data_IF_630541328840
#
_entry.id   IF_630541328840
#
_cell.length_a   1.000
_cell.length_b   1.000
_cell.length_c   1.000
_cell.angle_alpha   90.00
_cell.angle_beta   90.00
_cell.angle_gamma   90.00
#
_symmetry.space_group_name_H-M   'P 1'
#
loop_
_entity.id
_entity.type
_entity.pdbx_description
1 polymer ?
#
# COMPACT_ATOMS: atom_id res chain seq x y z
N UNK A 1 -5.26 -20.17 13.43
CA UNK A 1 -5.06 -20.56 12.25
C UNK A 1 -5.79 -19.84 11.50
N UNK A 2 -5.34 -18.66 10.23
CA UNK A 2 -6.46 -18.00 9.31
C UNK A 2 -5.15 -18.21 8.61
N UNK A 3 -4.95 -19.23 7.70
CA UNK A 3 -4.13 -19.52 6.75
C UNK A 3 -5.18 -19.59 5.51
N UNK A 4 -4.86 -18.52 4.34
CA UNK A 4 -5.30 -18.87 3.16
C UNK A 4 -6.25 -18.31 2.44
N UNK A 5 -6.79 -17.08 2.67
CA UNK A 5 -7.54 -15.99 2.31
C UNK A 5 -7.78 -15.26 1.07
N UNK A 6 -6.17 -15.61 0.07
CA UNK A 6 -5.92 -14.83 -0.80
C UNK A 6 -5.49 -15.29 -2.10
N UNK A 7 -6.76 -16.31 -2.45
CA UNK A 7 -6.32 -17.58 -3.61
C UNK A 7 -6.07 -16.96 -5.25
N UNK A 8 -6.69 -15.64 -5.61
CA UNK A 8 -6.43 -15.26 -6.95
C UNK A 8 -7.76 -13.85 -6.90
N UNK A 9 -7.05 -13.00 -6.88
CA UNK A 9 -7.75 -11.82 -6.96
C UNK A 9 -7.09 -10.42 -7.32
N UNK A 10 -8.31 -9.08 -6.34
CA UNK A 10 -6.94 -7.81 -6.35
C UNK A 10 -7.26 -7.67 -4.79
N UNK A 11 -5.99 -7.17 -4.49
CA UNK A 11 -5.40 -6.67 -2.89
C UNK A 11 -5.82 -4.86 -3.15
N UNK A 12 -6.84 -4.26 -2.70
CA UNK A 12 -6.58 -2.79 -2.24
C UNK A 12 -6.20 -2.52 -0.50
N UNK A 13 -4.83 -2.05 -0.54
CA UNK A 13 -4.38 -1.45 0.69
C UNK A 13 -4.96 -0.19 0.78
N UNK A 14 -5.58 0.18 1.89
CA UNK A 14 -5.72 1.58 2.21
C UNK A 14 -4.57 2.00 3.39
N UNK A 15 -4.15 2.47 3.05
CA UNK A 15 -2.63 3.24 3.77
C UNK A 15 -3.35 4.54 4.86
N UNK A 16 -3.43 3.83 6.65
CA UNK A 16 -3.92 4.73 7.48
C UNK A 16 -2.67 4.56 8.66
N UNK A 17 -1.71 4.80 8.28
CA UNK A 17 -0.24 4.18 9.26
C UNK A 17 -0.16 6.28 9.74
N UNK A 18 0.30 6.08 11.34
CA UNK A 18 0.40 7.32 11.65
C UNK A 18 -0.82 8.29 11.69
N UNK A 19 -2.05 7.62 11.53
CA UNK A 19 -3.27 8.67 11.35
C UNK A 19 -3.25 8.87 13.44
N UNK A 20 -3.80 10.20 13.37
CA UNK A 20 -4.15 10.40 14.89
C UNK A 20 -5.42 10.70 14.70
N UNK A 21 -6.44 10.13 15.56
CA UNK A 21 -7.68 10.69 15.49
C UNK A 21 -7.95 12.42 15.98
N UNK A 22 -8.97 12.89 16.06
CA UNK A 22 -9.02 13.92 16.14
C UNK A 22 -9.71 14.05 17.68
N UNK A 23 -10.02 15.14 18.43
CA UNK A 23 -10.14 15.47 19.80
C UNK A 23 -11.85 14.47 20.18
N UNK A 24 -12.55 14.67 19.22
CA UNK A 24 -13.89 13.82 19.32
C UNK A 24 -13.90 12.46 19.16
N UNK A 25 -12.48 11.31 18.65
CA UNK A 25 -12.21 10.24 18.41
C UNK A 25 -12.68 10.20 16.61
N UNK A 26 -13.25 11.04 16.38
CA UNK A 26 -12.97 10.74 14.49
C UNK A 26 -11.77 10.88 13.61
N UNK A 27 -12.44 9.90 12.52
CA UNK A 27 -11.04 9.86 11.73
C UNK A 27 -11.36 11.60 10.86
N UNK A 28 -10.19 11.94 10.92
CA UNK A 28 -9.90 13.18 9.56
C UNK A 28 -10.12 12.73 8.44
N UNK A 29 -10.45 14.26 8.24
CA UNK A 29 -10.65 14.14 6.73
C UNK A 29 -10.31 13.48 5.39
N UNK A 30 -8.48 13.74 5.58
CA UNK A 30 -8.14 12.81 4.98
C UNK A 30 -7.83 11.60 4.79
N UNK A 31 -8.29 11.09 5.61
CA UNK A 31 -8.75 9.42 6.04
C UNK A 31 -9.83 9.18 4.93
N UNK A 32 -10.80 10.24 5.48
CA UNK A 32 -12.13 9.75 5.09
C UNK A 32 -12.30 9.94 3.35
N UNK A 33 -11.13 11.01 2.67
CA UNK A 33 -10.85 11.16 1.44
C UNK A 33 -10.60 9.58 0.70
N UNK A 34 -9.35 8.91 1.42
CA UNK A 34 -8.57 7.85 1.30
C UNK A 34 -9.95 6.34 1.41
N UNK A 35 -10.76 6.84 2.17
CA UNK A 35 -11.74 5.46 2.40
C UNK A 35 -12.83 5.46 0.70
N UNK A 36 -13.20 7.05 0.83
CA UNK A 36 -13.77 7.06 -1.01
C UNK A 36 -13.13 6.83 -1.83
N UNK A 37 -12.07 6.97 -1.67
CA UNK A 37 -10.98 6.59 -3.25
C UNK A 37 -11.03 4.79 -3.16
N UNK A 38 -11.11 3.83 -2.13
CA UNK A 38 -11.30 2.37 -1.74
C UNK A 38 -12.24 1.95 -2.05
N UNK A 39 -13.26 3.05 -2.08
CA UNK A 39 -14.53 2.08 -1.91
C UNK A 39 -14.71 2.20 -3.82
N UNK A 40 -14.56 3.61 -4.04
CA UNK A 40 -14.72 3.56 -5.46
C UNK A 40 -13.92 2.16 -6.54
N UNK A 41 -12.45 2.28 -5.87
CA UNK A 41 -11.30 1.33 -6.88
C UNK A 41 -12.37 -0.27 -6.66
N UNK A 42 -12.73 -0.70 -5.08
CA UNK A 42 -13.49 -1.41 -5.07
C UNK A 42 -14.97 -2.02 -6.03
N UNK A 43 -15.74 -1.06 -6.07
CA UNK A 43 -17.05 -1.13 -6.70
C UNK A 43 -16.66 -1.01 -8.67
N UNK A 44 -15.68 -0.60 -8.65
CA UNK A 44 -15.20 -0.63 -10.11
C UNK A 44 -14.68 -2.12 -10.30
N UNK A 45 -13.59 -2.39 -9.45
CA UNK A 45 -13.11 -3.65 -9.38
C UNK A 45 -14.08 -4.61 -9.37
N UNK A 46 -15.01 -4.73 -8.76
CA UNK A 46 -16.03 -5.73 -8.07
C UNK A 46 -17.52 -6.21 -9.48
N UNK A 47 -17.42 -4.86 -9.86
CA UNK A 47 -18.26 -4.23 -12.19
C UNK A 47 -17.64 -4.87 -12.94
N UNK A 48 -16.19 -4.76 -12.82
CA UNK A 48 -15.28 -5.12 -14.22
C UNK A 48 -15.15 -7.10 -14.28
N UNK A 49 -15.32 -7.92 -12.74
CA UNK A 49 -14.99 -9.43 -13.27
C UNK A 49 -16.45 -9.87 -12.73
N UNK A 50 -17.18 -10.94 -12.58
CA UNK A 50 -17.75 -11.45 -13.03
C UNK A 50 -17.32 -12.84 -11.18
N UNK A 51 -16.47 -12.95 -11.38
CA UNK A 51 -15.60 -13.78 -10.05
C UNK A 51 -15.05 -13.34 -9.72
N UNK A 52 -15.83 -12.80 -8.63
CA UNK A 52 -15.47 -11.74 -7.57
C UNK A 52 -15.33 -12.33 -6.16
N UNK A 53 -15.13 -13.52 -6.02
CA UNK A 53 -15.14 -13.95 -4.56
C UNK A 53 -13.86 -14.00 -3.56
N UNK A 54 -12.55 -13.02 -4.28
CA UNK A 54 -11.03 -12.84 -4.17
C UNK A 54 -10.81 -11.49 -4.17
N UNK A 55 -11.42 -10.49 -4.12
CA UNK A 55 -11.13 -8.92 -3.37
C UNK A 55 -11.22 -8.65 -2.10
N UNK A 56 -10.39 -8.24 -1.78
CA UNK A 56 -10.11 -7.97 -0.07
C UNK A 56 -9.67 -6.64 -0.20
N UNK A 57 -10.07 -6.20 1.02
CA UNK A 57 -9.70 -4.51 1.13
C UNK A 57 -8.61 -5.14 2.87
N UNK A 58 -7.29 -4.24 2.74
CA UNK A 58 -6.41 -4.38 3.98
C UNK A 58 -6.15 -3.16 4.19
N UNK A 59 -6.85 -2.88 5.99
CA UNK A 59 -6.63 -1.81 6.41
C UNK A 59 -4.94 -1.56 7.05
N UNK A 60 -4.16 -0.86 6.46
CA UNK A 60 -2.76 -0.35 6.82
C UNK A 60 -3.27 0.93 8.17
N UNK A 61 -3.24 0.15 9.44
CA UNK A 61 -3.42 1.52 10.43
C UNK A 61 -3.43 0.65 12.11
N UNK A 62 -2.93 1.55 13.00
CA UNK A 62 -3.48 0.72 14.48
C UNK A 62 -5.26 0.14 14.34
N UNK A 63 -5.06 -0.37 15.67
CA UNK A 63 -6.66 -1.35 15.64
C UNK A 63 -7.82 -0.32 15.73
N UNK A 64 -7.53 0.53 16.49
CA UNK A 64 -8.54 2.10 16.61
C UNK A 64 -9.13 2.37 15.33
N UNK A 65 -8.31 2.87 14.73
CA UNK A 65 -8.49 3.69 13.67
C UNK A 65 -9.27 2.71 12.44
N UNK A 66 -8.23 1.64 12.60
CA UNK A 66 -8.56 0.56 11.54
C UNK A 66 -10.24 0.05 11.90
N UNK A 67 -10.46 0.05 13.05
CA UNK A 67 -11.92 -0.42 13.27
C UNK A 67 -12.75 0.86 12.89
N UNK A 68 -12.53 2.03 12.73
CA UNK A 68 -13.26 2.87 12.51
C UNK A 68 -13.05 3.04 10.95
N UNK A 69 -11.89 2.97 10.10
CA UNK A 69 -12.17 2.60 8.68
C UNK A 69 -13.01 1.21 8.41
N UNK A 70 -13.18 0.41 9.01
CA UNK A 70 -13.70 -0.74 8.56
C UNK A 70 -15.10 -0.47 8.62
N UNK A 71 -15.80 0.03 9.69
CA UNK A 71 -17.20 0.74 10.14
C UNK A 71 -17.64 1.10 8.98
N UNK A 72 -16.84 2.25 8.61
CA UNK A 72 -17.89 3.34 7.34
C UNK A 72 -17.40 2.34 5.93
N UNK A 73 -16.39 1.63 5.89
CA UNK A 73 -16.75 0.85 4.77
C UNK A 73 -17.83 -0.20 4.67
N UNK A 74 -18.09 -0.97 5.74
CA UNK A 74 -19.66 -1.31 6.13
C UNK A 74 -20.53 -0.82 5.68
N UNK A 75 -20.74 0.35 5.99
CA UNK A 75 -21.17 1.53 5.40
C UNK A 75 -21.93 1.98 4.53
N UNK A 76 -20.72 1.40 3.42
CA UNK A 76 -20.60 1.74 2.05
C UNK A 76 -20.72 0.29 1.24
N UNK A 77 -21.69 -1.08 1.96
CA UNK A 77 -22.01 -1.94 1.42
C UNK A 77 -20.63 -3.01 1.15
N UNK A 78 -19.60 -2.78 1.60
CA UNK A 78 -18.67 -3.33 1.35
C UNK A 78 -18.90 -4.77 2.72
N UNK A 79 -19.05 -5.82 2.69
CA UNK A 79 -18.63 -7.11 3.15
C UNK A 79 -17.51 -6.77 4.12
N UNK A 80 -17.89 -7.05 5.74
CA UNK A 80 -17.01 -7.41 6.68
C UNK A 80 -15.83 -8.07 6.07
N UNK A 81 -16.30 -9.03 5.66
CA UNK A 81 -15.70 -10.68 5.22
C UNK A 81 -14.64 -10.20 4.58
N UNK A 82 -14.72 -9.46 3.64
CA UNK A 82 -14.24 -8.61 2.71
C UNK A 82 -13.01 -7.46 2.98
N UNK A 83 -12.73 -7.16 4.65
CA UNK A 83 -11.83 -6.16 5.13
C UNK A 83 -11.41 -6.55 6.31
N UNK A 84 -9.95 -6.46 5.82
CA UNK A 84 -8.83 -6.72 6.47
C UNK A 84 -7.98 -5.95 7.47
N UNK A 85 -7.95 -5.67 8.93
CA UNK A 85 -7.03 -4.67 9.54
C UNK A 85 -5.60 -5.35 9.87
N UNK A 86 -4.84 -4.93 9.14
CA UNK A 86 -3.41 -4.99 9.49
C UNK A 86 -2.38 -4.03 10.36
N UNK A 87 -2.11 -4.16 11.65
CA UNK A 87 -1.42 -3.33 12.53
C UNK A 87 -0.40 -3.56 12.47
N UNK A 88 0.14 -4.09 11.84
CA UNK A 88 1.47 -4.86 11.75
C UNK A 88 2.36 -4.74 11.39
N UNK A 89 1.94 -3.84 9.93
CA UNK A 89 2.93 -2.77 8.85
C UNK A 89 3.11 -1.35 9.84
N UNK A 90 4.69 -1.12 9.74
CA UNK A 90 5.15 0.56 10.58
C UNK A 90 5.45 1.05 9.15
N UNK A 91 5.48 0.92 7.86
CA UNK A 91 5.81 1.44 7.07
C UNK A 91 5.12 0.90 5.38
N UNK A 92 5.49 2.14 4.30
CA UNK A 92 5.11 1.02 3.10
C UNK A 92 5.78 -0.21 2.81
N UNK A 93 7.26 0.25 2.83
CA UNK A 93 8.47 -0.82 2.89
C UNK A 93 8.10 -2.27 3.52
N UNK A 94 7.75 -2.08 4.49
CA UNK A 94 7.58 -3.33 5.39
C UNK A 94 6.49 -3.78 4.86
N UNK A 95 5.21 -2.80 4.50
CA UNK A 95 3.90 -3.28 4.03
C UNK A 95 3.97 -4.13 2.44
N UNK A 96 4.90 -3.78 1.38
CA UNK A 96 5.15 -3.91 0.04
C UNK A 96 6.22 -5.65 0.49
N UNK A 97 7.28 -5.17 1.18
CA UNK A 97 8.23 -6.69 1.74
C UNK A 97 6.81 -7.99 2.41
N UNK A 98 5.83 -7.85 3.52
CA UNK A 98 4.75 -8.31 3.75
C UNK A 98 3.64 -9.38 2.36
N UNK A 99 3.27 -8.24 1.78
CA UNK A 99 2.71 -8.65 0.68
C UNK A 99 3.07 -9.68 -0.29
N UNK A 100 4.69 -8.99 -0.59
CA UNK A 100 5.23 -9.60 -1.88
C UNK A 100 5.72 -11.35 -1.44
N UNK A 101 5.89 -11.54 0.08
CA UNK A 101 6.21 -12.93 0.56
C UNK A 101 4.85 -13.00 0.73
N UNK A 102 4.04 -12.85 0.81
CA UNK A 102 2.27 -13.87 0.68
C UNK A 102 2.39 -14.42 -0.42
N UNK A 103 2.26 -13.22 -1.63
CA UNK A 103 2.27 -13.65 -2.98
C UNK A 103 2.93 -14.36 -4.07
N UNK A 104 4.22 -13.86 -3.48
CA UNK A 104 5.58 -14.51 -4.57
C UNK A 104 5.71 -15.92 -5.23
N UNK A 105 4.69 -16.68 -4.48
CA UNK A 105 4.66 -18.74 -4.57
C UNK A 105 3.34 -18.65 -5.19
N UNK A 106 2.52 -17.81 -5.88
CA UNK A 106 1.10 -17.71 -6.64
C UNK A 106 1.29 -17.63 -7.78
N UNK A 107 0.63 -18.64 -9.08
CA UNK A 107 0.64 -18.84 -10.37
C UNK A 107 -0.01 -17.65 -11.09
N UNK A 108 -1.06 -17.08 -10.35
CA UNK A 108 -1.84 -15.79 -10.49
C UNK A 108 -1.75 -15.04 -9.62
N UNK A 109 -0.42 -13.95 -9.41
CA UNK A 109 -0.30 -12.85 -8.21
C UNK A 109 -1.64 -11.99 -8.70
N UNK A 110 -2.42 -11.58 -7.38
CA UNK A 110 -3.55 -10.21 -7.71
C UNK A 110 -2.97 -8.88 -8.06
N UNK A 111 -3.83 -8.50 -8.37
CA UNK A 111 -3.43 -6.47 -8.86
C UNK A 111 -3.34 -6.52 -7.70
N UNK A 112 -2.89 -5.53 -7.03
CA UNK A 112 -2.40 -3.87 -6.24
C UNK A 112 -2.71 -2.96 -6.20
N UNK A 113 -3.91 -2.41 -5.21
CA UNK A 113 -4.11 -1.37 -5.56
C UNK A 113 -3.66 -0.14 -4.24
N UNK A 114 -2.83 0.45 -4.36
CA UNK A 114 -2.59 1.06 -3.03
C UNK A 114 -2.51 2.84 -2.45
N UNK A 115 -4.02 2.58 -1.80
CA UNK A 115 -4.46 3.90 -1.52
C UNK A 115 -3.76 5.03 -0.52
N UNK A 116 -3.22 5.84 -0.97
CA UNK A 116 -2.82 6.54 0.48
C UNK A 116 -2.96 8.37 -0.33
N UNK A 117 -2.64 9.08 0.60
CA UNK A 117 -2.53 11.08 0.40
C UNK A 117 -1.38 10.91 -1.46
N UNK A 118 -1.84 11.58 -1.95
CA UNK A 118 -0.89 11.66 -3.55
C UNK A 118 0.97 12.01 -2.83
N UNK A 119 1.03 13.11 -1.77
CA UNK A 119 2.05 13.06 -1.23
C UNK A 119 3.07 12.01 -0.81
N UNK A 120 2.13 10.59 -0.82
CA UNK A 120 3.21 9.38 -0.37
C UNK A 120 3.59 8.53 -1.89
N UNK A 121 3.28 9.05 -3.15
CA UNK A 121 3.51 8.63 -3.87
C UNK A 121 5.42 8.15 -4.01
N UNK A 122 6.34 9.06 -3.91
CA UNK A 122 7.65 8.69 -3.78
C UNK A 122 8.04 7.39 -3.06
N UNK A 123 7.13 7.83 -1.84
CA UNK A 123 7.64 6.89 -1.01
C UNK A 123 7.40 5.25 -1.58
N UNK A 124 6.09 5.18 -2.54
CA UNK A 124 5.58 4.06 -3.17
C UNK A 124 6.18 3.67 -4.16
N UNK A 125 7.05 4.59 -4.52
CA UNK A 125 7.67 4.05 -5.85
C UNK A 125 8.77 3.90 -5.46
N UNK A 126 9.97 4.18 -4.55
CA UNK A 126 11.09 3.65 -3.88
C UNK A 126 10.82 2.33 -3.16
N UNK A 127 9.35 2.29 -2.52
CA UNK A 127 9.07 0.72 -2.03
C UNK A 127 8.62 -0.48 -2.92
N UNK A 128 8.13 0.20 -3.75
CA UNK A 128 7.86 -0.58 -4.99
C UNK A 128 8.72 -1.15 -6.23
N UNK A 129 9.82 -0.27 -6.33
CA UNK A 129 10.72 -0.43 -7.61
C UNK A 129 11.36 -1.90 -8.22
N UNK A 130 11.74 -2.47 -6.71
CA UNK A 130 11.84 -3.97 -7.04
C UNK A 130 11.08 -5.25 -7.59
N UNK A 131 9.49 -4.88 -7.25
CA UNK A 131 8.85 -5.68 -7.34
C UNK A 131 7.72 -5.75 -9.19
N UNK A 132 8.57 -5.00 -10.11
CA UNK A 132 8.31 -4.71 -11.53
C UNK A 132 7.67 -5.83 -12.60
N UNK A 133 7.70 -7.16 -11.99
CA UNK A 133 6.74 -8.50 -12.56
C UNK A 133 5.33 -8.27 -12.06
N UNK A 134 4.90 -7.10 -10.96
CA UNK A 134 3.64 -7.28 -10.25
C UNK A 134 3.25 -6.09 -10.98
N UNK A 135 1.46 -6.57 -10.49
CA UNK A 135 0.52 -5.03 -10.95
C UNK A 135 0.16 -4.84 -10.40
N UNK A 136 0.96 -3.50 -9.49
CA UNK A 136 1.15 -2.34 -8.38
C UNK A 136 0.49 -1.00 -9.27
N UNK A 137 -0.61 -0.57 -8.22
CA UNK A 137 -0.82 0.66 -8.76
C UNK A 137 -1.10 1.63 -7.55
N UNK A 138 -0.84 2.63 -7.41
CA UNK A 138 -1.20 3.90 -6.71
C UNK A 138 -2.17 4.49 -7.02
N UNK A 139 -3.48 4.63 -6.23
CA UNK A 139 -4.67 5.49 -5.89
C UNK A 139 -4.40 6.89 -5.30
N UNK A 140 -4.54 7.93 -5.83
CA UNK A 140 -3.92 8.89 -4.71
C UNK A 140 -5.07 9.60 -4.21
N UNK A 141 -5.00 9.38 -2.71
CA UNK A 141 -6.38 10.39 -2.05
C UNK A 141 -6.25 12.15 -2.12
N UNK A 142 -6.60 13.17 -2.07
CA UNK A 142 -6.51 14.29 -1.62
C UNK A 142 -6.24 14.43 -0.32
N UNK A 143 -5.10 15.24 0.02
CA UNK A 143 -5.14 15.29 1.38
C UNK A 143 -4.48 16.88 1.64
N UNK A 144 -5.42 17.38 2.07
CA UNK A 144 -5.44 19.07 2.63
C UNK A 144 -4.67 19.20 4.07
N UNK A 145 -4.33 18.83 4.56
CA UNK A 145 -3.40 18.92 5.77
C UNK A 145 -1.83 19.69 5.81
N UNK A 146 -1.96 20.68 7.04
CA UNK A 146 -0.41 21.29 6.67
C UNK A 146 0.66 20.51 5.87
N UNK A 147 1.23 21.09 5.25
CA UNK A 147 2.68 20.51 4.48
C UNK A 147 3.56 19.83 5.53
N UNK A 148 3.43 20.65 6.75
CA UNK A 148 4.29 20.25 7.86
C UNK A 148 4.22 18.76 8.36
N UNK A 149 2.82 18.91 8.82
CA UNK A 149 2.17 17.60 9.05
C UNK A 149 2.38 16.12 8.08
N UNK A 150 2.47 16.57 6.76
CA UNK A 150 2.39 15.94 6.11
C UNK A 150 4.05 15.46 5.58
N UNK A 151 4.96 16.27 5.66
CA UNK A 151 6.22 16.13 5.77
C UNK A 151 6.93 15.17 7.05
N UNK A 152 6.06 15.19 8.08
CA UNK A 152 6.59 14.51 9.44
C UNK A 152 5.67 12.88 8.74
N UNK A 153 5.13 12.58 8.31
CA UNK A 153 4.61 11.49 8.24
C UNK A 153 5.82 10.99 7.08
N UNK A 154 6.32 11.70 5.97
CA UNK A 154 7.58 11.50 5.37
C UNK A 154 8.53 10.86 5.41
N UNK A 155 8.78 11.94 6.82
CA UNK A 155 9.86 11.87 7.51
C UNK A 155 10.01 10.37 8.38
N UNK A 156 9.09 9.86 8.86
CA UNK A 156 8.60 8.83 8.90
C UNK A 156 8.80 7.81 8.78
N UNK A 157 8.11 7.61 7.07
CA UNK A 157 8.75 6.34 5.91
C UNK A 157 10.16 6.42 5.79
N UNK A 158 10.26 7.50 5.71
CA UNK A 158 12.41 7.75 5.05
C UNK A 158 12.70 7.19 6.39
N UNK A 159 12.50 7.06 7.73
CA UNK A 159 13.64 6.43 9.00
C UNK A 159 13.86 4.75 8.91
N UNK A 160 12.61 4.39 8.16
CA UNK A 160 12.60 3.10 8.18
C UNK A 160 13.84 2.21 7.46
N UNK A 161 14.54 1.48 8.16
CA UNK A 161 15.53 0.93 7.20
C UNK A 161 15.90 0.04 6.54
N UNK A 162 14.84 -0.47 6.24
CA UNK A 162 13.62 -1.14 4.75
C UNK A 162 13.72 0.24 3.76
N UNK A 163 13.53 1.01 3.67
CA UNK A 163 13.19 2.11 2.90
C UNK A 163 14.55 2.40 2.04
N UNK A 164 15.25 2.69 3.41
CA UNK A 164 17.42 3.06 3.40
C UNK A 164 17.90 2.12 2.16
N UNK A 165 17.64 0.78 2.40
CA UNK A 165 18.33 -0.60 1.71
C UNK A 165 17.60 -0.57 0.59
N UNK A 166 16.01 -0.14 0.20
CA UNK A 166 15.61 -0.37 -0.87
C UNK A 166 16.22 1.00 -1.92
N UNK A 167 16.59 1.92 -1.21
CA UNK A 167 17.00 3.47 -1.90
C UNK A 167 18.70 2.80 -2.66
N UNK A 168 19.41 2.21 -1.23
CA UNK A 168 21.14 2.21 -1.73
C UNK A 168 21.08 1.27 -2.40
N UNK A 169 20.06 -0.37 -2.47
CA UNK A 169 20.17 -1.34 -3.87
C UNK A 169 19.87 -0.78 -4.92
N UNK A 170 18.59 0.24 -4.90
CA UNK A 170 18.29 0.70 -6.32
C UNK A 170 19.64 1.74 -6.57
N UNK A 171 20.18 2.59 -6.34
CA UNK A 171 21.37 3.20 -6.36
C UNK A 171 22.58 2.27 -7.09
N UNK A 172 23.01 1.38 -6.33
CA UNK A 172 23.79 0.38 -6.86
C UNK A 172 23.67 -0.01 -7.86
N UNK A 173 21.97 -0.98 -8.17
CA UNK A 173 22.03 -1.49 -9.48
C UNK A 173 22.25 -0.21 -10.56
N UNK A 174 21.67 0.84 -10.37
CA UNK A 174 21.98 2.42 -11.44
C UNK A 174 23.65 2.30 -11.59
N UNK A 175 24.47 2.50 -10.84
CA UNK A 175 25.84 2.55 -11.00
C UNK A 175 26.24 0.94 -11.51
N UNK A 176 25.58 0.03 -11.40
CA UNK A 176 25.96 -1.41 -12.14
C UNK A 176 25.49 -1.57 -13.63
N UNK A 177 24.75 -0.73 -13.78
CA UNK A 177 24.15 -0.57 -15.06
C UNK A 177 24.83 0.48 -16.08
N UNK A 178 25.38 1.71 -15.52
CA UNK A 178 26.32 2.25 -15.95
C UNK A 178 27.23 1.88 -16.35
N UNK A 179 28.39 1.46 -15.55
CA UNK A 179 29.17 0.37 -15.41
C UNK A 179 29.00 -0.39 -16.84
N UNK A 180 28.16 -1.33 -16.81
CA UNK A 180 28.07 -2.32 -17.73
C UNK A 180 28.16 -1.34 -19.34
N UNK A 181 27.47 -0.43 -18.99
CA UNK A 181 26.96 0.42 -20.42
C UNK A 181 28.68 0.76 -21.13
N UNK A 182 29.41 1.50 -20.00
CA UNK A 182 30.28 2.43 -20.17
C UNK A 182 31.84 1.20 -20.19
N UNK A 183 31.61 0.04 -19.88
CA UNK A 183 32.82 -1.16 -20.17
C UNK A 183 32.53 -1.80 -20.11
N UNK A 184 31.44 -2.36 -21.60
CA UNK A 184 31.42 -3.69 -21.73
C UNK A 184 32.08 -4.89 -22.12
N UNK A 185 33.15 -4.53 -21.78
CA UNK A 185 34.60 -5.65 -21.53
C UNK A 185 35.03 -6.45 -20.38
N UNK A 186 34.44 -6.19 -19.29
CA UNK A 186 35.02 -6.27 -17.75
C UNK A 186 34.22 -8.04 -17.82
N UNK A 187 33.87 -8.70 -18.54
CA UNK A 187 33.25 -9.94 -18.74
C UNK A 187 34.37 -11.19 -19.89
N UNK A 188 35.45 -11.25 -18.60
CA UNK A 188 36.41 -12.87 -18.90
C UNK A 188 36.83 -13.32 -17.72
#
# INVERSE_FOLDING_TARGET
MSENRFVSGNIIVIYCNFVKLESNEQLPEHVIDRISVCSKIFERVMKSKPDKSDTFIRVIADTKVGNLVKNILVTKDIEESKIVIDSSCDSVAHLFSKIMNEIKKRPNPPVIYFVSSYQQKDVFDVATASYKGYKIQFEGAFDKRPSESIQEDYKREKSDKRFTNIKEKGKNRMVDMLLNYIFPESKK
#
